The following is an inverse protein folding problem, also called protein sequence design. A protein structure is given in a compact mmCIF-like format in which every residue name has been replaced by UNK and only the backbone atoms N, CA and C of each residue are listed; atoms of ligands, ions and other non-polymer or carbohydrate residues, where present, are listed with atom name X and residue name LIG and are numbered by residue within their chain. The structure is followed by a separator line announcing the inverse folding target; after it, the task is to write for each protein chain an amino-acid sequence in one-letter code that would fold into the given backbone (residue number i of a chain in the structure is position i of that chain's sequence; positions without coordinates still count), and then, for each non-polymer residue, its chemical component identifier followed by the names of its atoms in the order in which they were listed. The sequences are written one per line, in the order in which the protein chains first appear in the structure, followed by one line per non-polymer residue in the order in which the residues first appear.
data_IF_615149060019
#
_entry.id   IF_615149060019
#
_cell.length_a   1.000
_cell.length_b   1.000
_cell.length_c   1.000
_cell.angle_alpha   90.00
_cell.angle_beta   90.00
_cell.angle_gamma   90.00
#
_symmetry.space_group_name_H-M   'P 1'
#
loop_
_entity.id
_entity.type
_entity.pdbx_description
1 polymer ?
#
# COMPACT_ATOMS: atom_id res chain seq x y z
N UNK A 1 -35.20 -19.52 -38.98
CA UNK A 1 -36.17 -19.65 -38.06
C UNK A 1 -35.67 -21.40 -37.13
N UNK A 2 -34.67 -21.95 -36.42
CA UNK A 2 -35.15 -21.34 -35.09
C UNK A 2 -34.01 -21.01 -34.22
N UNK A 3 -33.54 -19.81 -33.65
CA UNK A 3 -32.70 -19.24 -32.67
C UNK A 3 -32.66 -20.28 -31.61
N UNK A 4 -31.57 -20.62 -30.76
CA UNK A 4 -31.37 -20.62 -29.43
C UNK A 4 -30.21 -20.13 -28.99
N UNK A 5 -30.56 -19.17 -28.45
CA UNK A 5 -29.43 -18.31 -27.50
C UNK A 5 -28.48 -19.01 -26.69
N UNK A 6 -27.34 -18.82 -26.27
CA UNK A 6 -26.47 -18.59 -25.70
C UNK A 6 -26.53 -17.63 -24.79
N UNK A 7 -26.49 -17.79 -23.52
CA UNK A 7 -25.83 -17.30 -22.38
C UNK A 7 -25.54 -17.58 -20.88
N UNK A 8 -24.98 -18.80 -20.30
CA UNK A 8 -24.59 -18.65 -18.74
C UNK A 8 -23.43 -17.83 -18.61
N UNK A 9 -23.39 -16.53 -18.34
CA UNK A 9 -22.89 -15.91 -17.80
C UNK A 9 -21.88 -16.10 -16.64
N UNK A 10 -20.86 -16.32 -17.00
CA UNK A 10 -19.46 -16.73 -15.69
C UNK A 10 -18.91 -15.19 -15.96
N UNK A 11 -19.78 -14.13 -15.28
CA UNK A 11 -18.75 -13.20 -15.43
C UNK A 11 -18.18 -12.88 -13.39
N UNK A 12 -16.42 -13.00 -14.08
CA UNK A 12 -16.11 -13.02 -12.66
C UNK A 12 -15.94 -14.03 -11.94
N UNK A 13 -14.56 -14.65 -12.37
CA UNK A 13 -14.09 -15.84 -11.68
C UNK A 13 -12.30 -15.13 -11.05
N UNK A 14 -12.59 -14.33 -9.87
CA UNK A 14 -11.39 -13.48 -9.73
C UNK A 14 -9.98 -14.20 -9.64
N UNK A 15 -8.74 -13.81 -10.01
CA UNK A 15 -7.65 -14.19 -10.41
C UNK A 15 -6.90 -14.53 -8.88
N UNK A 16 -7.35 -14.71 -7.36
CA UNK A 16 -7.42 -14.75 -6.24
C UNK A 16 -8.08 -16.38 -6.35
N UNK A 17 -9.02 -16.68 -6.76
CA UNK A 17 -9.60 -17.70 -6.90
C UNK A 17 -9.15 -18.54 -7.66
N UNK A 18 -8.36 -18.64 -8.64
CA UNK A 18 -7.82 -19.41 -9.92
C UNK A 18 -6.29 -19.95 -8.84
N UNK A 19 -6.18 -19.28 -8.16
CA UNK A 19 -4.43 -19.22 -7.39
C UNK A 19 -5.03 -19.97 -6.12
N UNK A 20 -5.77 -20.00 -5.82
CA UNK A 20 -6.38 -20.89 -4.79
C UNK A 20 -6.47 -22.27 -4.62
N UNK A 21 -7.44 -22.62 -6.12
CA UNK A 21 -7.86 -23.59 -6.88
C UNK A 21 -6.43 -24.57 -7.09
N UNK A 22 -5.25 -23.27 -7.39
CA UNK A 22 -4.24 -24.06 -7.89
C UNK A 22 -3.25 -24.64 -6.90
N UNK A 23 -3.84 -23.85 -5.94
CA UNK A 23 -3.09 -23.84 -4.56
C UNK A 23 -3.30 -25.15 -3.80
N UNK A 24 -4.93 -25.52 -3.71
CA UNK A 24 -5.45 -26.33 -3.41
C UNK A 24 -5.55 -27.79 -3.85
N UNK A 25 -5.09 -28.12 -5.10
CA UNK A 25 -4.52 -29.25 -6.11
C UNK A 25 -2.88 -29.19 -5.77
N UNK A 26 -2.12 -28.35 -5.51
CA UNK A 26 -0.88 -28.78 -5.02
C UNK A 26 -0.95 -29.42 -3.82
N UNK A 27 -1.53 -28.90 -2.96
CA UNK A 27 -1.43 -29.28 -1.31
C UNK A 27 -2.19 -30.65 -1.45
N UNK A 28 -3.36 -31.23 -2.30
CA UNK A 28 -3.64 -32.65 -2.21
C UNK A 28 -2.81 -34.18 -3.19
N UNK A 29 -1.37 -33.22 -3.68
CA UNK A 29 -0.33 -33.89 -4.28
C UNK A 29 -0.83 -34.82 -5.90
N UNK A 30 -1.77 -33.89 -6.12
CA UNK A 30 -2.02 -34.96 -7.94
C UNK A 30 -1.27 -33.41 -9.02
N UNK A 31 -1.15 -34.40 -9.29
CA UNK A 31 -0.29 -33.30 -11.10
C UNK A 31 -1.17 -32.78 -11.62
N UNK A 32 -0.75 -31.31 -12.06
CA UNK A 32 -1.93 -30.62 -13.00
C UNK A 32 -2.00 -31.91 -14.32
N UNK A 33 -1.33 -32.83 -14.59
CA UNK A 33 -1.34 -33.35 -16.08
C UNK A 33 -2.64 -34.64 -15.99
N UNK A 34 -2.94 -35.05 -14.83
CA UNK A 34 -3.49 -35.81 -14.40
C UNK A 34 -5.06 -35.36 -14.44
N UNK A 35 -5.33 -34.77 -14.03
CA UNK A 35 -6.71 -33.41 -14.32
C UNK A 35 -6.78 -32.89 -15.92
N UNK A 36 -5.73 -32.74 -16.75
CA UNK A 36 -6.14 -32.81 -18.14
C UNK A 36 -6.61 -33.90 -18.40
N UNK A 37 -5.71 -34.91 -18.14
CA UNK A 37 -6.02 -36.79 -19.08
C UNK A 37 -7.55 -36.98 -18.59
N UNK A 38 -8.08 -36.51 -17.63
CA UNK A 38 -9.37 -37.07 -17.39
C UNK A 38 -10.41 -36.26 -18.02
N UNK A 39 -9.99 -34.65 -18.50
CA UNK A 39 -11.00 -34.08 -19.37
C UNK A 39 -11.27 -33.98 -20.41
N UNK A 40 -9.69 -34.62 -21.35
CA UNK A 40 -9.72 -35.21 -22.55
C UNK A 40 -9.67 -36.44 -23.14
N UNK A 41 -9.85 -37.55 -22.30
CA UNK A 41 -10.09 -38.73 -22.44
C UNK A 41 -11.82 -39.33 -22.49
N UNK A 42 -12.94 -38.41 -22.52
CA UNK A 42 -13.85 -38.82 -22.55
C UNK A 42 -15.16 -38.80 -24.03
N UNK A 43 -14.06 -38.98 -25.33
CA UNK A 43 -14.86 -39.23 -26.69
C UNK A 43 -13.90 -40.92 -26.78
N UNK A 44 -15.25 -41.53 -25.78
CA UNK A 44 -15.39 -43.24 -26.07
C UNK A 44 -16.77 -43.63 -25.64
N UNK A 45 -18.03 -43.81 -26.59
CA UNK A 45 -19.03 -44.14 -26.70
C UNK A 45 -20.02 -43.91 -25.58
N UNK A 46 -21.10 -43.52 -26.21
CA UNK A 46 -22.56 -43.73 -25.60
C UNK A 46 -22.53 -44.18 -24.31
N UNK A 47 -23.40 -43.40 -23.23
CA UNK A 47 -23.98 -44.10 -21.72
C UNK A 47 -23.98 -42.44 -20.46
N UNK A 48 -24.69 -41.89 -20.50
CA UNK A 48 -25.37 -41.74 -19.44
C UNK A 48 -24.71 -41.01 -18.52
N UNK A 49 -24.42 -39.39 -19.33
CA UNK A 49 -24.81 -37.92 -18.79
C UNK A 49 -25.72 -37.70 -17.77
N UNK A 50 -25.56 -37.97 -16.18
CA UNK A 50 -26.34 -37.45 -15.52
C UNK A 50 -25.96 -37.78 -14.11
N UNK A 51 -24.67 -38.58 -13.60
CA UNK A 51 -24.17 -39.28 -12.28
C UNK A 51 -23.12 -38.40 -11.87
N UNK A 52 -22.12 -37.84 -12.47
CA UNK A 52 -20.91 -37.92 -12.39
C UNK A 52 -20.41 -36.06 -12.05
N UNK A 53 -21.65 -34.88 -11.79
CA UNK A 53 -21.66 -33.76 -11.83
C UNK A 53 -22.12 -33.30 -9.95
N UNK A 54 -22.61 -34.10 -9.79
CA UNK A 54 -23.08 -34.18 -8.49
C UNK A 54 -21.93 -34.82 -7.24
N UNK A 55 -21.60 -35.53 -7.70
CA UNK A 55 -20.19 -36.20 -6.62
C UNK A 55 -19.01 -35.06 -6.74
N UNK A 56 -18.96 -33.97 -7.93
CA UNK A 56 -17.77 -33.21 -8.05
C UNK A 56 -17.96 -31.67 -6.88
N UNK A 57 -19.65 -31.67 -6.99
CA UNK A 57 -19.41 -30.61 -6.53
C UNK A 57 -19.52 -30.78 -4.84
N UNK A 58 -20.41 -31.92 -4.30
CA UNK A 58 -20.11 -32.26 -3.01
C UNK A 58 -18.41 -32.67 -2.32
N UNK A 59 -18.08 -32.56 -2.77
CA UNK A 59 -16.45 -33.13 -2.75
C UNK A 59 -16.03 -31.44 -2.56
N UNK A 60 -16.04 -30.83 -3.19
CA UNK A 60 -15.55 -29.34 -3.02
C UNK A 60 -16.20 -28.44 -2.14
N UNK A 61 -17.81 -28.69 -1.51
CA UNK A 61 -18.17 -28.32 -0.77
C UNK A 61 -17.56 -29.07 0.31
N UNK A 62 -17.62 -30.35 0.94
CA UNK A 62 -17.12 -31.08 1.93
C UNK A 62 -15.38 -30.62 2.26
N UNK A 63 -14.72 -30.02 1.15
CA UNK A 63 -13.23 -29.84 1.03
C UNK A 63 -13.51 -28.03 1.68
N UNK A 64 -14.45 -27.29 1.69
CA UNK A 64 -14.23 -25.64 1.92
C UNK A 64 -14.97 -25.67 3.29
N UNK A 65 -15.69 -26.97 3.81
CA UNK A 65 -15.92 -26.70 5.56
C UNK A 65 -15.25 -27.68 5.98
N UNK A 66 -14.15 -27.84 5.54
CA UNK A 66 -13.24 -28.53 6.51
C UNK A 66 -12.17 -27.60 6.19
N UNK A 67 -12.20 -26.28 5.74
CA UNK A 67 -11.07 -25.16 5.95
C UNK A 67 -11.55 -24.10 6.82
N UNK A 68 -12.87 -23.98 7.08
CA UNK A 68 -13.73 -23.01 7.82
C UNK A 68 -12.87 -23.53 9.39
N UNK A 69 -12.67 -24.61 10.11
CA UNK A 69 -12.46 -25.57 11.03
C UNK A 69 -10.72 -25.41 11.04
N UNK A 70 -9.56 -24.18 10.49
CA UNK A 70 -8.44 -23.73 10.43
C UNK A 70 -8.08 -22.84 11.00
N UNK A 71 -7.58 -22.27 12.61
CA UNK A 71 -6.89 -20.63 13.06
C UNK A 71 -6.55 -20.53 11.90
N UNK A 72 -6.43 -19.18 11.37
CA UNK A 72 -6.25 -17.97 10.93
C UNK A 72 -4.71 -17.58 10.63
N UNK A 73 -4.38 -18.29 11.90
CA UNK A 73 -3.02 -17.70 12.26
C UNK A 73 -1.52 -18.40 11.17
N UNK A 74 -2.04 -20.03 10.96
CA UNK A 74 -0.97 -20.74 10.32
C UNK A 74 -0.60 -20.12 8.76
N UNK A 75 -1.99 -19.74 8.35
CA UNK A 75 -1.94 -20.06 6.42
C UNK A 75 -1.07 -18.89 6.02
N UNK A 76 -0.57 -17.51 6.94
CA UNK A 76 0.21 -16.29 6.25
C UNK A 76 1.70 -16.60 6.30
N UNK A 77 2.10 -17.52 7.37
CA UNK A 77 3.53 -18.16 7.02
C UNK A 77 3.89 -19.00 5.73
N UNK A 78 3.28 -19.60 6.25
CA UNK A 78 3.14 -20.92 5.05
C UNK A 78 3.38 -20.64 3.26
N UNK A 79 2.46 -19.51 3.08
CA UNK A 79 2.29 -18.59 1.59
C UNK A 79 3.63 -17.80 1.70
N UNK A 80 4.19 -17.11 2.34
CA UNK A 80 5.24 -16.39 2.45
C UNK A 80 6.56 -17.14 2.18
N UNK A 81 6.96 -18.28 1.99
CA UNK A 81 7.79 -18.64 1.63
C UNK A 81 7.95 -19.77 0.16
N UNK A 82 6.16 -19.85 -0.34
CA UNK A 82 6.03 -20.01 -2.16
C UNK A 82 6.42 -18.85 -2.84
N UNK A 83 6.55 -17.43 -2.59
CA UNK A 83 6.32 -16.60 -3.23
C UNK A 83 7.98 -16.30 -3.94
N UNK A 84 8.94 -16.98 -2.60
CA UNK A 84 10.22 -16.83 -3.71
C UNK A 84 10.95 -17.71 -4.18
N UNK A 85 10.17 -18.69 -5.00
CA UNK A 85 10.66 -20.04 -5.49
C UNK A 85 9.98 -20.31 -6.88
N UNK A 86 8.86 -19.75 -7.01
CA UNK A 86 8.66 -19.78 -8.42
C UNK A 86 8.25 -18.97 -9.54
N UNK A 87 8.91 -17.99 -9.54
CA UNK A 87 8.34 -17.20 -10.68
C UNK A 87 8.85 -17.52 -12.24
N UNK A 88 10.12 -18.77 -11.84
CA UNK A 88 10.79 -19.15 -13.80
C UNK A 88 10.10 -20.51 -13.81
N UNK A 89 9.24 -21.20 -13.28
CA UNK A 89 8.44 -22.36 -13.81
C UNK A 89 7.29 -22.18 -14.91
N UNK A 90 6.67 -21.37 -14.09
CA UNK A 90 5.22 -21.13 -14.85
C UNK A 90 5.61 -20.60 -16.35
N UNK A 91 6.17 -20.10 -16.46
CA UNK A 91 6.95 -18.99 -18.23
C UNK A 91 7.31 -19.96 -19.13
N UNK A 92 7.63 -21.23 -18.91
CA UNK A 92 8.19 -22.71 -20.11
C UNK A 92 6.98 -23.43 -20.16
N UNK A 93 6.20 -23.32 -19.04
CA UNK A 93 4.88 -24.59 -19.20
C UNK A 93 3.72 -23.77 -20.58
N UNK A 94 3.84 -22.34 -20.88
CA UNK A 94 2.84 -22.04 -21.79
C UNK A 94 3.48 -22.05 -23.23
N UNK A 95 4.49 -22.52 -23.43
CA UNK A 95 5.41 -22.35 -24.77
C UNK A 95 5.35 -23.72 -25.59
N UNK A 96 4.87 -24.48 -24.62
CA UNK A 96 4.82 -25.97 -25.51
C UNK A 96 3.57 -26.76 -25.61
N UNK A 97 2.61 -26.19 -24.91
CA UNK A 97 1.13 -26.86 -25.54
C UNK A 97 0.35 -26.31 -26.54
N UNK A 98 1.02 -25.86 -27.65
CA UNK A 98 0.48 -25.91 -29.18
C UNK A 98 -1.24 -24.94 -28.71
N UNK A 99 -1.88 -24.63 -27.91
CA UNK A 99 -3.03 -23.59 -27.82
C UNK A 99 -2.47 -21.90 -27.91
N UNK A 100 -2.75 -21.94 -28.95
CA UNK A 100 -2.56 -20.68 -29.19
C UNK A 100 -4.49 -20.22 -30.11
N UNK A 101 -4.52 -20.30 -28.73
CA UNK A 101 -5.90 -19.22 -28.82
C UNK A 101 -5.48 -18.03 -28.12
N UNK A 102 -5.24 -17.02 -28.75
CA UNK A 102 -5.00 -16.08 -28.68
C UNK A 102 -6.58 -15.21 -27.61
N UNK A 103 -6.32 -15.54 -26.32
CA UNK A 103 -7.05 -14.92 -25.55
C UNK A 103 -6.24 -13.31 -25.18
N UNK A 104 -6.50 -12.18 -25.94
CA UNK A 104 -6.03 -10.91 -25.66
C UNK A 104 -7.28 -10.57 -24.46
N UNK A 105 -6.72 -10.95 -23.10
CA UNK A 105 -7.16 -10.37 -21.95
C UNK A 105 -6.40 -8.67 -22.16
N UNK A 106 -7.34 -8.05 -22.87
CA UNK A 106 -7.43 -6.06 -22.62
C UNK A 106 -7.91 -6.30 -21.35
N UNK A 107 -7.17 -6.55 -20.86
CA UNK A 107 -7.58 -5.89 -18.82
C UNK A 107 -6.60 -4.57 -19.22
N UNK A 108 -7.87 -3.50 -19.17
CA UNK A 108 -7.27 -2.21 -19.23
C UNK A 108 -6.55 -2.07 -18.03
N UNK A 109 -5.70 -1.32 -18.09
CA UNK A 109 -4.98 -0.55 -16.67
C UNK A 109 -5.81 0.50 -16.33
N UNK A 110 -6.70 0.18 -16.34
CA UNK A 110 -7.97 0.73 -15.71
C UNK A 110 -7.82 1.25 -14.02
N UNK A 111 -7.23 2.46 -13.67
CA UNK A 111 -6.78 2.93 -12.04
C UNK A 111 -7.94 2.68 -11.28
N UNK A 112 -8.27 2.47 -10.53
CA UNK A 112 -9.75 2.65 -9.95
C UNK A 112 -9.27 3.98 -8.87
N UNK A 113 -10.72 4.70 -9.21
CA UNK A 113 -11.07 5.54 -8.41
C UNK A 113 -11.77 5.13 -7.42
N UNK A 114 -11.83 4.57 -6.03
CA UNK A 114 -12.04 4.26 -4.76
C UNK A 114 -12.32 5.48 -4.25
N UNK A 115 -13.52 5.76 -3.77
CA UNK A 115 -13.89 6.53 -2.53
C UNK A 115 -14.52 6.09 -1.22
N UNK A 116 -13.60 7.13 -0.29
CA UNK A 116 -13.43 6.90 1.20
C UNK A 116 -14.90 7.77 1.55
N UNK A 117 -16.06 7.65 2.26
CA UNK A 117 -16.43 6.31 3.23
C UNK A 117 -17.62 5.47 1.76
N UNK A 118 -17.62 5.84 1.23
CA UNK A 118 -18.88 5.35 -0.33
C UNK A 118 -18.53 3.95 -0.69
N UNK A 119 -17.23 3.49 -1.20
CA UNK A 119 -17.27 2.13 -1.70
C UNK A 119 -16.63 1.07 -0.46
N UNK A 120 -15.83 2.03 0.70
CA UNK A 120 -15.43 1.40 1.98
C UNK A 120 -15.42 2.06 3.06
N UNK A 121 -16.02 1.57 4.39
CA UNK A 121 -15.49 2.27 5.46
C UNK A 121 -14.58 2.62 5.71
N UNK A 122 -13.84 2.77 5.58
CA UNK A 122 -12.33 3.20 6.11
C UNK A 122 -11.16 3.33 4.80
N UNK A 123 -10.05 4.04 5.34
CA UNK A 123 -8.82 4.24 4.55
C UNK A 123 -8.68 2.75 4.27
N UNK A 124 -8.02 2.28 5.56
CA UNK A 124 -7.11 0.81 4.89
C UNK A 124 -7.70 -0.01 4.40
N UNK A 125 -9.32 -0.38 4.63
CA UNK A 125 -10.28 -0.93 3.90
C UNK A 125 -9.71 -1.12 2.53
N UNK A 126 -9.56 0.15 2.30
CA UNK A 126 -9.74 0.86 0.65
C UNK A 126 -8.29 0.66 0.25
N UNK A 127 -7.55 1.04 1.47
CA UNK A 127 -5.73 0.44 0.64
C UNK A 127 -6.00 -1.05 0.76
N UNK A 128 -6.16 -2.17 1.49
CA UNK A 128 -6.34 -3.22 1.38
C UNK A 128 -6.96 -3.90 0.18
N UNK A 129 -8.17 -3.22 -0.70
CA UNK A 129 -8.86 -3.70 -1.64
C UNK A 129 -8.43 -3.47 -2.93
N UNK A 130 -7.12 -2.10 -2.89
CA UNK A 130 -6.71 -1.40 -3.67
C UNK A 130 -5.55 -2.23 -4.42
N UNK A 131 -5.54 -2.18 -5.75
CA UNK A 131 -4.53 -2.37 -7.07
C UNK A 131 -3.29 -1.46 -7.43
N UNK A 132 -2.41 -1.59 -7.49
CA UNK A 132 -0.89 -0.93 -7.52
C UNK A 132 -1.47 0.11 -8.73
N UNK A 133 -1.25 1.42 -8.38
CA UNK A 133 -1.50 2.74 -9.32
C UNK A 133 -2.70 3.26 -9.26
N UNK A 134 -4.06 2.43 -8.01
CA UNK A 134 -5.03 3.04 -7.78
C UNK A 134 -4.95 4.23 -7.32
N UNK A 135 -5.94 5.24 -7.11
CA UNK A 135 -6.55 6.29 -6.32
C UNK A 135 -7.67 6.50 -5.72
N UNK A 136 -7.50 6.46 -4.21
CA UNK A 136 -8.42 6.66 -3.17
C UNK A 136 -8.87 7.92 -3.13
N UNK A 137 -9.84 8.46 -3.32
CA UNK A 137 -10.04 10.09 -2.24
C UNK A 137 -11.15 9.63 -1.46
N UNK A 138 -10.38 10.58 -0.55
CA UNK A 138 -11.45 10.13 1.20
C UNK A 138 -11.93 11.55 1.18
N UNK A 139 -13.40 11.38 1.15
CA UNK A 139 -14.52 12.69 1.82
C UNK A 139 -13.81 13.33 3.06
N UNK A 140 -14.48 14.27 3.36
CA UNK A 140 -14.11 15.24 4.63
C UNK A 140 -14.68 14.30 5.51
N UNK A 141 -13.93 14.27 6.84
CA UNK A 141 -14.24 13.65 8.17
C UNK A 141 -13.69 13.30 8.72
N UNK A 142 -13.52 12.38 9.99
CA UNK A 142 -12.86 12.14 11.29
C UNK A 142 -13.09 10.18 10.79
N UNK A 143 -11.38 10.31 10.44
CA UNK A 143 -11.09 8.90 10.35
C UNK A 143 -9.94 8.60 11.72
N UNK A 144 -10.16 7.99 12.49
CA UNK A 144 -9.59 6.90 13.61
C UNK A 144 -9.19 5.59 13.49
N UNK A 145 -7.90 5.96 12.57
CA UNK A 145 -7.09 4.82 12.03
C UNK A 145 -5.57 4.72 12.51
N UNK A 146 -5.10 3.52 11.66
CA UNK A 146 -3.83 3.82 11.69
C UNK A 146 -3.36 2.75 10.04
N UNK A 147 -2.81 3.97 8.77
CA UNK A 147 -3.24 3.53 7.67
C UNK A 147 -1.55 2.92 7.06
N UNK A 148 -1.65 1.80 6.97
CA UNK A 148 -0.63 0.98 6.78
C UNK A 148 -0.52 0.78 5.15
N UNK A 149 0.35 1.18 4.42
CA UNK A 149 0.34 1.78 2.72
C UNK A 149 1.68 0.88 2.19
N UNK A 150 0.59 -0.57 1.79
CA UNK A 150 2.26 -1.78 1.54
C UNK A 150 2.11 -1.28 -0.56
N UNK A 151 1.26 -1.18 -1.01
CA UNK A 151 1.35 -1.48 -2.43
C UNK A 151 1.68 0.14 -3.19
N UNK A 152 2.49 -0.39 -3.87
CA UNK A 152 3.20 0.96 -4.71
C UNK A 152 2.11 1.44 -5.60
N UNK A 153 3.09 2.92 -5.99
CA UNK A 153 1.88 3.94 -7.14
C UNK A 153 0.61 4.23 -6.47
N UNK A 154 0.46 4.12 -5.18
CA UNK A 154 -1.49 4.96 -4.63
C UNK A 154 -0.81 6.38 -4.70
N UNK A 155 -1.88 6.38 -5.23
CA UNK A 155 -2.24 7.84 -5.05
C UNK A 155 -3.47 7.51 -3.63
N UNK A 156 -3.51 8.49 -2.68
CA UNK A 156 -4.19 8.62 -1.32
C UNK A 156 -4.71 10.16 -1.17
N UNK A 157 -5.64 10.49 -1.40
CA UNK A 157 -5.71 12.08 -1.89
C UNK A 157 -7.23 12.32 -0.86
N UNK A 158 -7.24 13.18 0.05
CA UNK A 158 -8.36 14.08 0.68
C UNK A 158 -9.12 14.39 -0.83
N UNK A 159 -10.38 14.64 -0.91
CA UNK A 159 -11.16 15.60 -2.03
C UNK A 159 -11.16 16.45 -1.52
N UNK A 160 -11.60 17.44 -0.59
CA UNK A 160 -11.20 19.09 -0.57
C UNK A 160 -9.90 19.27 0.48
N UNK A 161 -8.65 18.63 0.75
CA UNK A 161 -7.88 19.13 0.93
C UNK A 161 -7.83 18.62 2.90
N UNK A 162 -7.28 19.62 3.52
CA UNK A 162 -6.56 19.35 4.70
C UNK A 162 -7.33 19.63 5.77
N UNK A 163 -8.26 20.32 5.49
CA UNK A 163 -8.98 21.18 6.51
C UNK A 163 -10.34 20.76 7.17
N UNK A 164 -10.50 19.58 6.81
CA UNK A 164 -11.79 18.64 7.19
C UNK A 164 -11.51 17.44 6.64
N UNK A 165 -10.65 16.69 6.25
CA UNK A 165 -10.81 15.60 6.23
C UNK A 165 -9.24 15.41 7.68
N UNK A 166 -9.52 14.45 8.32
CA UNK A 166 -8.81 14.38 10.08
C UNK A 166 -8.47 12.82 9.90
N UNK A 167 -7.41 12.50 9.81
CA UNK A 167 -7.21 10.89 10.08
C UNK A 167 -5.94 11.45 11.33
N UNK A 168 -7.09 10.35 12.48
CA UNK A 168 -6.53 10.14 13.87
C UNK A 168 -6.08 9.22 14.49
N UNK A 169 -4.68 8.95 14.83
CA UNK A 169 -3.99 7.36 15.12
C UNK A 169 -4.99 7.14 16.22
N UNK A 170 -5.28 5.01 15.66
CA UNK A 170 -6.20 5.05 16.63
C UNK A 170 -5.58 4.17 17.87
N UNK A 171 -4.57 3.44 17.32
CA UNK A 171 -3.33 3.29 18.46
C UNK A 171 -2.44 4.46 18.30
N UNK A 172 -1.71 5.09 19.44
CA UNK A 172 -0.94 6.34 19.59
C UNK A 172 0.82 5.29 19.69
N UNK A 173 0.83 4.27 19.75
CA UNK A 173 2.02 4.23 19.15
C UNK A 173 2.46 3.62 18.32
N UNK A 174 1.25 4.03 17.52
CA UNK A 174 2.15 3.61 15.74
C UNK A 174 1.66 4.63 14.95
N UNK A 175 2.53 5.51 13.83
CA UNK A 175 2.66 6.07 13.23
C UNK A 175 0.68 5.95 12.07
N UNK A 176 0.38 7.02 12.46
CA UNK A 176 -0.81 7.56 11.28
C UNK A 176 -1.36 7.01 10.05
N UNK A 177 0.21 7.50 9.27
CA UNK A 177 0.32 6.46 8.07
C UNK A 177 1.56 6.09 7.82
N UNK A 178 1.60 4.87 7.82
CA UNK A 178 3.00 3.74 7.37
C UNK A 178 2.94 3.55 6.20
N UNK A 179 3.85 4.01 5.41
CA UNK A 179 4.74 4.20 3.63
C UNK A 179 5.53 3.15 3.89
N UNK A 180 5.09 1.55 3.23
CA UNK A 180 6.12 0.72 3.33
C UNK A 180 6.32 0.40 1.43
N UNK A 181 5.65 1.32 0.82
CA UNK A 181 5.72 0.91 -0.76
C UNK A 181 6.06 2.37 -2.06
N UNK A 182 6.99 2.21 -2.34
CA UNK A 182 7.61 3.09 -3.66
C UNK A 182 6.48 3.75 -4.17
N UNK A 183 6.77 5.02 -4.59
CA UNK A 183 5.68 5.41 -5.83
C UNK A 183 3.97 5.98 -5.10
N UNK A 184 4.26 6.32 -3.60
CA UNK A 184 3.01 6.38 -3.13
C UNK A 184 2.81 8.13 -3.09
N UNK A 185 1.88 8.40 -3.32
CA UNK A 185 1.51 9.81 -2.83
C UNK A 185 0.17 9.74 -1.99
N UNK A 186 0.81 10.72 -0.81
CA UNK A 186 0.37 10.93 0.48
C UNK A 186 -0.30 12.62 0.32
N UNK A 187 -1.74 12.82 0.22
CA UNK A 187 -2.59 14.52 -0.55
C UNK A 187 -3.22 14.64 0.77
N UNK A 188 -3.33 15.91 1.23
CA UNK A 188 -4.31 16.65 1.82
C UNK A 188 -4.78 16.19 2.98
N UNK A 189 -4.19 15.81 3.97
CA UNK A 189 -4.82 14.77 4.99
C UNK A 189 -4.49 16.02 6.07
N UNK A 190 -5.16 16.37 7.33
CA UNK A 190 -4.67 16.39 8.59
C UNK A 190 -4.57 15.42 9.48
N UNK A 191 -3.34 14.89 9.83
CA UNK A 191 -2.73 13.93 10.11
C UNK A 191 -2.46 14.16 11.73
N UNK A 192 -2.93 13.73 12.79
CA UNK A 192 -2.87 13.75 13.87
C UNK A 192 -2.95 12.68 15.01
N UNK A 193 -2.24 12.58 16.44
CA UNK A 193 -2.80 12.13 17.80
C UNK A 193 -1.52 10.66 17.98
N UNK A 194 -1.01 10.85 17.23
CA UNK A 194 0.09 9.31 16.96
C UNK A 194 0.95 9.72 18.32
N UNK A 195 0.80 9.78 20.04
CA UNK A 195 1.16 10.36 20.49
C UNK A 195 3.02 9.90 20.81
N UNK A 196 3.20 8.45 20.37
CA UNK A 196 4.18 7.98 20.43
C UNK A 196 5.27 7.75 19.56
N UNK A 197 4.39 8.13 18.20
CA UNK A 197 5.06 7.11 16.97
C UNK A 197 5.41 9.16 16.25
N UNK A 198 5.31 8.97 14.56
CA UNK A 198 5.54 9.87 13.56
C UNK A 198 4.08 9.61 13.16
N UNK A 199 3.90 11.48 13.06
CA UNK A 199 2.61 11.18 12.04
C UNK A 199 2.67 10.64 10.67
N UNK A 200 3.59 10.56 9.63
CA UNK A 200 3.67 10.15 8.92
C UNK A 200 5.12 8.92 8.96
N UNK A 201 5.66 8.18 8.80
CA UNK A 201 6.37 7.07 8.69
C UNK A 201 6.68 6.68 7.53
N UNK A 202 7.57 7.07 6.69
CA UNK A 202 8.18 6.30 5.25
C UNK A 202 9.51 5.63 5.31
N UNK A 203 9.26 3.85 4.88
CA UNK A 203 10.24 3.57 5.60
C UNK A 203 10.59 2.36 4.21
N UNK A 204 11.82 2.81 4.25
CA UNK A 204 12.18 1.86 2.41
C UNK A 204 11.79 2.14 1.42
N UNK A 205 11.02 3.25 1.05
CA UNK A 205 10.24 3.54 0.25
C UNK A 205 10.73 4.64 -0.49
N UNK A 206 11.21 4.75 -1.70
CA UNK A 206 11.45 5.52 -2.88
C UNK A 206 10.69 6.45 -3.61
N UNK A 207 10.51 7.51 -4.06
CA UNK A 207 9.50 8.14 -5.22
C UNK A 207 8.76 8.88 -4.68
N UNK A 208 7.91 8.82 -3.44
CA UNK A 208 6.77 8.94 -2.94
C UNK A 208 6.87 10.34 -2.77
N UNK A 209 5.69 11.08 -2.80
CA UNK A 209 5.35 12.42 -2.33
C UNK A 209 4.28 12.55 -1.23
N UNK A 210 4.61 13.09 -0.39
CA UNK A 210 3.89 13.79 1.00
C UNK A 210 4.03 15.13 0.63
N UNK A 211 2.47 15.85 0.49
CA UNK A 211 2.34 16.64 -0.12
C UNK A 211 0.62 17.52 0.37
N UNK A 212 0.26 19.01 1.19
CA UNK A 212 -0.80 19.96 1.20
C UNK A 212 -1.37 19.16 2.84
N UNK A 213 -0.33 18.75 3.37
CA UNK A 213 -1.17 17.69 4.59
C UNK A 213 -0.97 18.86 5.97
N UNK A 214 -1.28 18.88 6.76
CA UNK A 214 -1.73 19.63 8.39
C UNK A 214 -1.07 18.62 9.31
N UNK A 215 0.21 18.43 9.88
CA UNK A 215 0.76 17.20 10.58
C UNK A 215 1.24 18.19 11.51
N UNK A 216 0.00 17.27 13.03
CA UNK A 216 0.03 18.00 13.74
C UNK A 216 -0.24 17.25 15.22
N UNK A 217 0.67 17.89 16.18
CA UNK A 217 0.59 16.64 17.76
C UNK A 217 0.22 15.70 17.43
N UNK A 218 1.80 15.29 16.40
CA UNK A 218 2.22 13.64 16.98
C UNK A 218 3.17 13.98 17.39
N UNK A 219 3.73 12.56 18.21
CA UNK A 219 4.65 12.05 19.03
C UNK A 219 5.17 13.48 20.13
N UNK A 220 4.44 13.41 21.10
CA UNK A 220 4.37 14.51 22.13
C UNK A 220 5.31 14.09 23.48
N UNK A 221 5.49 12.55 23.24
CA UNK A 221 6.33 11.70 24.55
C UNK A 221 7.44 10.93 24.50
N UNK A 222 7.68 10.47 22.64
CA UNK A 222 9.28 9.90 22.77
C UNK A 222 9.72 10.69 22.54
N UNK A 223 11.18 10.80 22.78
CA UNK A 223 12.44 11.80 21.72
C UNK A 223 12.34 11.51 20.42
N UNK A 224 12.14 9.82 19.69
CA UNK A 224 12.83 9.52 18.84
C UNK A 224 11.51 9.41 17.48
N UNK A 225 10.04 10.29 17.61
CA UNK A 225 9.47 10.34 16.45
C UNK A 225 9.28 11.70 15.82
N UNK A 226 8.79 12.04 15.11
CA UNK A 226 8.81 13.27 14.13
C UNK A 226 7.17 13.61 13.36
N UNK A 227 7.17 14.69 12.52
CA UNK A 227 5.43 14.42 11.90
C UNK A 227 5.79 14.09 10.90
N UNK A 228 7.16 14.10 9.83
CA UNK A 228 7.26 13.37 9.12
C UNK A 228 9.07 12.64 9.29
N UNK A 229 8.60 11.34 9.10
CA UNK A 229 10.23 10.40 9.23
C UNK A 229 10.05 9.67 7.76
N UNK A 230 11.11 9.90 7.27
CA UNK A 230 11.86 9.07 5.92
C UNK A 230 13.53 8.10 6.38
N UNK A 231 13.10 6.95 6.45
CA UNK A 231 13.78 6.12 7.31
C UNK A 231 14.51 5.20 6.29
N UNK A 232 15.39 5.05 5.29
CA UNK A 232 16.48 4.59 4.15
C UNK A 232 15.23 4.78 3.10
N UNK A 233 15.01 6.06 3.41
CA UNK A 233 13.88 6.44 1.68
C UNK A 233 14.55 7.31 0.95
N UNK A 234 14.66 7.28 -0.44
CA UNK A 234 15.47 7.95 -1.10
C UNK A 234 14.67 8.53 -2.61
N UNK A 235 14.80 9.50 -3.17
CA UNK A 235 13.83 10.74 -3.90
C UNK A 235 12.59 10.59 -3.88
N UNK A 236 12.51 11.36 -2.86
CA UNK A 236 10.97 11.65 -2.20
C UNK A 236 10.85 13.11 -2.37
N UNK A 237 9.64 13.62 -2.21
CA UNK A 237 9.13 14.59 -2.25
C UNK A 237 8.41 14.95 -0.75
N UNK A 238 8.67 16.12 -0.30
CA UNK A 238 8.21 16.85 1.06
C UNK A 238 7.42 18.31 0.63
N UNK A 239 6.29 18.20 0.33
CA UNK A 239 6.34 19.53 0.03
C UNK A 239 4.48 20.10 -0.11
N UNK A 240 4.62 21.72 0.37
CA UNK A 240 3.41 22.52 1.16
C UNK A 240 2.76 21.71 2.31
N UNK A 241 3.28 21.11 3.27
CA UNK A 241 2.68 20.54 4.47
C UNK A 241 2.95 22.14 5.54
N UNK A 242 2.01 22.05 6.14
CA UNK A 242 2.07 22.18 7.18
C UNK A 242 2.63 21.64 8.65
N UNK A 243 3.86 21.26 9.43
CA UNK A 243 4.41 20.53 9.73
C UNK A 243 4.44 21.19 11.76
N UNK A 244 3.72 21.24 13.07
CA UNK A 244 3.52 21.80 13.91
C UNK A 244 3.11 21.00 14.66
N UNK A 245 4.12 21.48 15.94
CA UNK A 245 3.31 21.21 17.31
C UNK A 245 3.78 19.33 17.23
N UNK A 246 4.85 18.99 16.43
CA UNK A 246 5.59 17.90 16.63
C UNK A 246 6.58 17.55 17.35
N UNK A 247 7.07 16.51 18.09
CA UNK A 247 8.62 16.81 18.57
C UNK A 247 9.90 17.13 17.63
N UNK A 248 9.33 16.63 16.40
CA UNK A 248 10.87 16.67 15.46
C UNK A 248 9.90 17.49 14.23
N UNK A 249 10.29 17.50 13.51
CA UNK A 249 9.14 18.27 11.91
C UNK A 249 9.46 17.52 11.30
N UNK A 250 10.55 17.18 10.24
CA UNK A 250 10.93 16.19 9.36
C UNK A 250 12.14 15.31 9.77
N UNK A 251 12.19 14.25 9.90
CA UNK A 251 13.53 13.57 9.64
C UNK A 251 13.89 12.86 8.57
N UNK A 252 14.76 12.90 8.08
CA UNK A 252 15.85 11.96 6.98
C UNK A 252 16.90 11.33 7.88
N UNK A 253 16.88 9.91 8.33
CA UNK A 253 17.30 9.10 8.35
C UNK A 253 18.01 7.75 7.21
N UNK A 254 19.66 7.97 6.74
CA UNK A 254 19.90 7.27 5.77
C UNK A 254 18.99 7.22 4.58
N UNK A 255 18.58 8.91 4.18
CA UNK A 255 17.51 8.76 3.13
C UNK A 255 18.07 9.78 2.29
N UNK A 256 18.41 9.59 1.00
CA UNK A 256 19.56 10.26 -0.02
C UNK A 256 18.37 10.94 -1.35
N UNK A 257 19.26 12.40 -1.78
CA UNK A 257 18.25 12.37 -2.83
C UNK A 257 16.71 12.94 -2.62
N UNK A 258 16.51 13.39 -1.57
CA UNK A 258 15.33 14.22 -1.13
C UNK A 258 15.34 15.39 -1.41
N UNK A 259 13.53 15.53 -2.06
CA UNK A 259 13.38 17.41 -2.19
C UNK A 259 12.23 17.73 -0.93
N UNK A 260 12.87 18.46 0.09
CA UNK A 260 12.12 19.20 1.11
C UNK A 260 11.98 20.75 0.38
N UNK A 261 10.60 21.00 0.26
CA UNK A 261 10.14 22.33 -0.16
C UNK A 261 9.02 22.83 -0.13
N UNK A 262 8.31 24.12 0.03
CA UNK A 262 7.63 25.13 0.44
C UNK A 262 6.53 24.74 1.57
N UNK A 263 7.54 24.06 2.27
CA UNK A 263 6.87 23.78 4.11
C UNK A 263 7.03 24.43 4.84
N UNK A 264 6.27 24.89 5.72
CA UNK A 264 5.36 25.45 7.01
C UNK A 264 6.33 24.97 8.29
N UNK A 265 7.13 24.75 8.78
CA UNK A 265 7.35 23.72 10.09
C UNK A 265 7.34 25.10 10.99
N UNK A 266 6.63 24.58 11.81
CA UNK A 266 6.51 25.98 12.92
C UNK A 266 6.24 25.01 14.55
N UNK A 267 6.58 25.95 15.49
CA UNK A 267 6.19 25.39 16.68
C UNK A 267 6.66 23.74 16.93
N UNK A 268 7.59 23.07 16.52
CA UNK A 268 8.02 21.91 16.94
C UNK A 268 9.20 21.64 18.23
N UNK A 269 9.19 20.58 19.20
CA UNK A 269 10.13 21.10 20.24
C UNK A 269 11.38 21.33 20.22
N UNK A 270 11.83 19.83 19.12
CA UNK A 270 13.26 19.49 18.69
C UNK A 270 13.50 20.08 17.66
N UNK A 271 14.03 19.37 16.79
CA UNK A 271 14.83 20.13 14.97
C UNK A 271 13.42 20.23 14.47
N UNK A 272 13.63 21.48 13.28
CA UNK A 272 12.59 20.81 12.53
C UNK A 272 12.80 20.44 11.52
N UNK A 273 13.70 20.18 10.86
CA UNK A 273 14.18 19.40 9.95
C UNK A 273 15.93 18.64 10.66
N UNK A 274 15.56 17.44 10.58
CA UNK A 274 17.06 16.91 11.06
C UNK A 274 17.39 15.59 9.60
N UNK A 275 18.92 16.05 9.49
CA UNK A 275 19.32 14.92 8.54
C UNK A 275 20.31 14.31 8.97
N UNK A 276 20.80 12.61 8.95
CA UNK A 276 21.41 11.84 9.60
C UNK A 276 21.80 10.70 8.74
N UNK A 277 22.71 11.16 8.30
CA UNK A 277 23.27 9.88 7.57
C UNK A 277 23.01 10.21 5.95
N UNK A 278 22.81 11.25 5.38
CA UNK A 278 21.56 11.70 4.68
C UNK A 278 22.35 12.41 3.84
N UNK A 279 22.53 12.37 2.40
CA UNK A 279 23.12 13.45 1.35
C UNK A 279 22.14 13.67 0.29
N UNK A 280 22.99 14.75 -0.60
CA UNK A 280 22.06 15.31 -1.62
C UNK A 280 20.76 15.83 -1.64
N UNK A 281 20.20 15.85 -0.37
CA UNK A 281 18.76 16.56 -0.53
C UNK A 281 19.43 17.68 -0.29
N UNK A 282 17.98 18.24 -1.11
CA UNK A 282 17.60 19.87 -1.44
C UNK A 282 16.45 19.88 -0.36
N UNK A 283 16.87 21.26 0.28
CA UNK A 283 15.94 21.85 1.38
C UNK A 283 15.98 23.50 1.05
N UNK A 284 14.75 23.91 0.14
CA UNK A 284 14.15 24.92 -0.47
C UNK A 284 13.11 25.43 -0.34
N UNK A 285 13.02 26.52 -0.32
CA UNK A 285 11.63 27.88 0.28
C UNK A 285 11.19 26.91 1.07
N UNK A 286 11.39 26.75 2.38
CA UNK A 286 10.73 26.42 3.36
C UNK A 286 10.55 27.62 4.72
N UNK A 287 9.38 27.46 4.99
CA UNK A 287 9.17 28.63 6.17
C UNK A 287 9.67 28.04 7.49
N UNK A 288 10.58 27.99 8.01
CA UNK A 288 10.73 27.45 9.27
C UNK A 288 10.94 28.47 10.56
N UNK A 289 10.39 28.37 11.72
CA UNK A 289 9.98 29.16 12.94
C UNK A 289 9.69 28.57 14.14
N UNK A 290 10.08 29.30 15.43
CA UNK A 290 9.81 28.67 16.66
C UNK A 290 9.77 27.33 17.11
N UNK A 291 10.91 26.45 16.57
CA UNK A 291 11.15 25.36 16.66
C UNK A 291 12.50 25.06 17.70
N UNK A 292 12.75 24.34 17.77
CA UNK A 292 14.26 23.85 18.78
C UNK A 292 15.39 23.62 17.84
N UNK A 293 15.48 23.24 17.30
CA UNK A 293 17.10 23.20 15.86
C UNK A 293 15.96 23.99 14.50
N UNK A 294 16.61 24.61 13.56
CA UNK A 294 16.45 24.79 12.34
C UNK A 294 16.56 23.68 11.27
N UNK A 295 17.79 23.63 10.92
CA UNK A 295 18.05 22.77 10.38
C UNK A 295 19.61 22.12 10.17
N UNK A 296 19.21 20.30 10.87
CA UNK A 296 20.39 19.68 11.67
C UNK A 296 20.75 18.68 10.52
N UNK A 297 22.37 18.47 10.63
CA UNK A 297 22.95 17.48 9.37
C UNK A 297 23.79 16.64 10.41
N UNK A 298 24.02 15.43 10.61
CA UNK A 298 24.73 14.83 11.16
C UNK A 298 25.41 13.26 9.92
N UNK A 299 26.49 13.26 10.28
CA UNK A 299 27.24 12.93 8.81
C UNK A 299 26.56 12.83 7.24
N UNK A 300 26.53 13.51 7.29
CA UNK A 300 25.33 14.30 6.10
C UNK A 300 26.13 14.75 4.95
N UNK A 301 25.90 14.64 3.71
CA UNK A 301 26.47 15.68 2.78
C UNK A 301 26.09 16.12 1.62
N UNK A 302 26.92 16.93 0.43
CA UNK A 302 26.53 17.35 -0.39
C UNK A 302 24.66 17.97 -0.67
N UNK A 303 24.50 18.47 0.49
CA UNK A 303 22.95 18.64 1.00
C UNK A 303 22.57 20.48 0.72
N UNK A 304 21.44 20.55 -0.44
CA UNK A 304 21.55 22.14 -0.68
C UNK A 304 20.79 22.63 0.09
N UNK A 305 20.56 24.05 0.57
CA UNK A 305 20.27 24.77 1.49
C UNK A 305 19.69 26.41 0.99
N UNK A 306 19.17 26.09 0.16
CA UNK A 306 18.53 27.52 -0.59
C UNK A 306 16.99 28.10 -0.30
N UNK A 307 17.21 29.44 0.00
CA UNK A 307 15.76 30.48 -0.30
C UNK A 307 14.94 29.90 1.21
N UNK A 308 15.38 29.37 2.06
CA UNK A 308 15.12 29.25 3.24
C UNK A 308 14.87 30.65 4.26
N UNK A 309 13.17 30.91 4.67
CA UNK A 309 13.13 31.83 5.98
C UNK A 309 13.00 30.80 6.87
N UNK A 310 14.58 31.26 8.02
CA UNK A 310 14.41 30.47 9.29
C UNK A 310 14.43 31.41 10.51
N UNK A 311 13.67 32.08 11.32
CA UNK A 311 13.93 32.37 12.40
C UNK A 311 13.34 31.98 13.48
N UNK A 312 13.42 32.59 14.78
CA UNK A 312 12.92 32.53 16.17
C UNK A 312 13.42 30.57 16.46
N UNK A 313 13.54 29.87 16.22
CA UNK A 313 14.75 28.82 16.38
C UNK A 313 15.39 29.03 17.71
N UNK A 314 15.33 27.90 18.57
CA UNK A 314 16.73 27.85 19.76
C UNK A 314 17.77 27.71 18.97
N UNK A 315 18.58 26.82 18.33
CA UNK A 315 19.46 26.58 17.86
C UNK A 315 19.25 26.85 16.08
N UNK A 316 20.31 27.07 15.01
CA UNK A 316 19.96 27.91 13.94
C UNK A 316 20.44 26.61 12.54
#
# INVERSE_FOLDING_TARGET
MVEVKNLFIWRHVDRKMLVFVAAAFLLMGLSPVDAAFKCVSGTGNNGDVESTTSTLTERIEASLDAFDSFDHLWVSHSLRKLRDRDHHCLHGWFQNSGLRESVSVEGSDEHLVIVVPDDYPTIQDAVDASSPGDTLTVRDGFYKENVVVDKPYLTIKSENGSENCIVKAADTHEAVFSIYAAHTNLNGFTVTGATYADGVYVFRSDFCSISNNNISDNNKSSRIGCGINLVYSSNNRVSNNIISKNVCGISLYSSNNNEIFFNNIISNHASSIDCWGSSNNNISNNTISNNGDGISFVDSSNNEIANNTISNNGWY
#
